data_IF_972664789928
#
_entry.id   IF_972664789928
#
_cell.length_a   1.000
_cell.length_b   1.000
_cell.length_c   1.000
_cell.angle_alpha   90.00
_cell.angle_beta   90.00
_cell.angle_gamma   90.00
#
_symmetry.space_group_name_H-M   'P 1'
#
loop_
_entity.id
_entity.type
_entity.pdbx_description
1 polymer ?
#
# COMPACT_ATOMS: atom_id res chain seq x y z
N UNK A 1 10.74 -11.09 16.96
CA UNK A 1 9.42 -10.87 16.57
C UNK A 1 9.28 -12.36 16.38
N UNK A 2 8.01 -12.72 16.61
CA UNK A 2 7.71 -13.94 15.51
C UNK A 2 7.07 -13.69 14.46
N UNK A 3 6.89 -15.06 14.01
CA UNK A 3 7.23 -15.14 12.47
C UNK A 3 5.41 -14.70 12.17
N UNK A 4 4.64 -14.94 12.94
CA UNK A 4 2.98 -15.04 12.87
C UNK A 4 2.49 -13.72 12.89
N UNK A 5 3.22 -12.94 13.97
CA UNK A 5 3.26 -11.52 14.23
C UNK A 5 3.61 -10.94 13.31
N UNK A 6 4.77 -10.69 12.50
CA UNK A 6 5.70 -10.35 11.22
C UNK A 6 4.54 -10.32 9.86
N UNK A 7 3.82 -11.72 9.52
CA UNK A 7 2.68 -11.63 8.53
C UNK A 7 1.49 -11.13 9.20
N UNK A 8 1.06 -10.71 9.86
CA UNK A 8 -0.13 -10.36 10.34
C UNK A 8 -0.09 -8.15 10.27
N UNK A 9 1.37 -8.00 10.75
CA UNK A 9 1.75 -6.47 10.52
C UNK A 9 2.06 -5.98 9.38
N UNK A 10 2.49 -7.09 8.19
CA UNK A 10 2.63 -6.73 7.00
C UNK A 10 1.74 -6.81 6.00
N UNK A 11 0.37 -7.80 6.26
CA UNK A 11 -1.12 -7.76 5.69
C UNK A 11 -1.58 -6.67 6.04
N UNK A 12 -0.98 -6.27 7.58
CA UNK A 12 -2.23 -4.77 7.96
C UNK A 12 -1.60 -3.75 7.01
N UNK A 13 -0.18 -3.64 7.11
CA UNK A 13 0.29 -2.60 6.21
C UNK A 13 -0.07 -2.74 4.83
N UNK A 14 -0.13 -3.81 4.21
CA UNK A 14 -0.59 -3.78 2.52
C UNK A 14 -2.24 -3.06 2.68
N UNK A 15 -3.07 -3.64 3.58
CA UNK A 15 -4.17 -3.01 3.74
C UNK A 15 -4.23 -1.97 3.47
N UNK A 16 -3.68 -1.33 4.65
CA UNK A 16 -3.76 -0.05 5.02
C UNK A 16 -3.13 0.68 3.71
N UNK A 17 -2.29 0.13 3.22
CA UNK A 17 -1.33 1.47 1.75
C UNK A 17 -2.59 1.02 0.73
N UNK A 18 -3.49 0.15 0.73
CA UNK A 18 -4.58 0.05 -0.73
C UNK A 18 -5.34 0.61 -0.48
N UNK A 19 -6.55 0.63 0.88
CA UNK A 19 -6.98 1.68 1.48
C UNK A 19 -6.83 2.98 1.28
N UNK A 20 -5.40 3.46 1.37
CA UNK A 20 -4.94 4.72 1.30
C UNK A 20 -5.12 5.13 -0.09
N UNK A 21 -4.66 4.01 -1.21
CA UNK A 21 -4.44 4.87 -2.56
C UNK A 21 -6.04 4.89 -3.14
N UNK A 22 -6.89 3.89 -2.78
CA UNK A 22 -8.15 3.58 -3.71
C UNK A 22 -9.10 4.74 -2.83
N UNK A 23 -9.21 5.08 -1.84
CA UNK A 23 -10.22 6.03 -1.18
C UNK A 23 -9.60 7.18 -0.71
N UNK A 24 -8.47 7.43 -0.35
CA UNK A 24 -8.18 8.65 0.54
C UNK A 24 -7.41 9.44 -0.52
N UNK A 25 -6.63 8.95 -1.67
CA UNK A 25 -5.94 9.42 -2.48
C UNK A 25 -6.45 8.74 -4.18
N UNK A 26 -7.89 8.86 -4.03
CA UNK A 26 -8.29 8.89 -5.41
C UNK A 26 -7.65 9.75 -6.56
N UNK A 27 -7.38 11.22 -6.53
CA UNK A 27 -6.81 11.97 -6.83
C UNK A 27 -5.51 11.43 -7.74
N UNK A 28 -4.27 10.64 -7.09
CA UNK A 28 -3.71 9.53 -7.37
C UNK A 28 -3.30 8.88 -9.11
N UNK A 29 -3.33 9.26 -10.12
CA UNK A 29 -3.29 8.43 -11.36
C UNK A 29 -1.91 7.79 -11.10
N UNK A 30 -2.52 6.37 -11.62
CA UNK A 30 -1.46 4.86 -11.84
C UNK A 30 -0.29 5.29 -12.58
N UNK A 31 -0.22 6.41 -13.72
CA UNK A 31 0.35 6.78 -14.90
C UNK A 31 2.06 7.30 -14.03
N UNK A 32 1.06 8.33 -12.60
CA UNK A 32 2.32 9.26 -11.59
C UNK A 32 3.04 8.40 -10.94
N UNK A 33 2.33 7.53 -10.43
CA UNK A 33 2.75 5.98 -9.36
C UNK A 33 4.29 5.56 -10.50
N UNK A 34 3.88 5.22 -11.50
CA UNK A 34 5.14 4.30 -12.43
C UNK A 34 5.76 4.99 -12.59
N UNK A 35 5.55 6.69 -13.31
CA UNK A 35 6.63 7.14 -13.32
C UNK A 35 7.90 8.14 -11.97
N UNK A 36 7.15 7.98 -11.24
CA UNK A 36 7.66 8.36 -9.88
C UNK A 36 8.46 7.26 -8.77
N UNK A 37 7.96 6.02 -8.41
CA UNK A 37 7.99 5.50 -8.36
C UNK A 37 8.24 3.67 -8.88
N UNK A 38 8.11 3.44 -10.14
CA UNK A 38 8.04 2.65 -11.13
C UNK A 38 7.39 1.12 -10.45
N UNK A 39 5.96 1.41 -9.48
CA UNK A 39 5.19 0.59 -9.68
C UNK A 39 4.02 0.88 -9.63
#
# INVERSE_FOLDING_TARGET
MDKQTQIELEAAAFRQLQTHLMQKRTDVQNIDLMNLAGF
#
